data_IF_824635115516
#
_entry.id   IF_824635115516
#
_cell.length_a   1.000
_cell.length_b   1.000
_cell.length_c   1.000
_cell.angle_alpha   90.00
_cell.angle_beta   90.00
_cell.angle_gamma   90.00
#
_symmetry.space_group_name_H-M   'P 1'
#
loop_
_entity.id
_entity.type
_entity.pdbx_description
1 polymer ?
#
# COMPACT_ATOMS: atom_id res chain seq x y z
N UNK A 1 1.23 19.08 -16.07
CA UNK A 1 -0.09 18.79 -16.32
C UNK A 1 -0.03 17.22 -15.60
N UNK A 2 -0.91 16.95 -15.37
CA UNK A 2 -0.23 15.42 -14.58
C UNK A 2 -1.68 15.22 -14.00
N UNK A 3 -2.31 13.85 -14.49
CA UNK A 3 -3.39 12.69 -13.88
C UNK A 3 -3.51 11.54 -14.67
N UNK A 4 -2.94 10.15 -14.04
CA UNK A 4 -3.54 8.99 -14.19
C UNK A 4 -4.47 8.30 -13.75
N UNK A 5 -5.10 7.40 -13.84
CA UNK A 5 -6.16 6.58 -13.86
C UNK A 5 -5.99 4.88 -14.13
N UNK A 6 -6.39 4.17 -13.15
CA UNK A 6 -6.57 2.75 -12.80
C UNK A 6 -7.76 2.20 -13.17
N UNK A 7 -7.85 1.28 -13.59
CA UNK A 7 -9.10 0.63 -13.24
C UNK A 7 -10.13 -0.63 -12.18
N UNK A 8 -10.69 0.64 -11.58
CA UNK A 8 -12.13 -0.22 -11.17
C UNK A 8 -13.02 0.19 -11.42
N UNK A 9 -13.97 -0.67 -12.35
CA UNK A 9 -15.75 -0.01 -12.62
C UNK A 9 -16.16 -0.10 -11.17
N UNK A 10 -16.62 1.36 -10.76
CA UNK A 10 -17.98 1.13 -9.55
C UNK A 10 -19.09 0.31 -10.29
N UNK A 11 -19.17 -0.63 -9.59
CA UNK A 11 -20.31 -1.79 -10.52
C UNK A 11 -21.55 -1.20 -10.56
N UNK A 12 -22.15 0.16 -9.80
CA UNK A 12 -23.26 1.15 -9.51
C UNK A 12 -23.39 2.06 -10.59
N UNK A 13 -22.31 2.41 -11.49
CA UNK A 13 -21.77 3.66 -12.18
C UNK A 13 -20.98 3.64 -13.41
N UNK A 14 -21.36 3.21 -14.40
CA UNK A 14 -20.56 2.28 -15.55
C UNK A 14 -19.97 3.60 -16.33
N UNK A 15 -20.19 5.29 -15.91
CA UNK A 15 -20.03 5.81 -16.64
C UNK A 15 -18.80 6.52 -15.83
N UNK A 16 -18.33 6.34 -14.53
CA UNK A 16 -17.20 6.70 -13.61
C UNK A 16 -16.44 5.97 -13.83
N UNK A 17 -14.82 6.53 -13.22
CA UNK A 17 -13.74 5.91 -13.27
C UNK A 17 -13.17 6.40 -11.89
N UNK A 18 -12.38 5.15 -10.80
CA UNK A 18 -11.61 5.85 -10.10
C UNK A 18 -10.75 6.58 -10.41
N UNK A 19 -10.17 7.63 -9.85
CA UNK A 19 -8.70 8.59 -9.99
C UNK A 19 -8.23 9.11 -9.06
N UNK A 20 -6.68 9.23 -9.56
CA UNK A 20 -5.97 9.57 -8.21
C UNK A 20 -4.86 10.61 -9.01
N UNK A 21 -5.00 11.23 -7.94
CA UNK A 21 -4.06 12.39 -8.49
C UNK A 21 -2.53 12.31 -7.70
N UNK A 22 -1.43 12.33 -8.45
CA UNK A 22 -0.02 11.87 -7.99
C UNK A 22 0.43 13.36 -7.19
N UNK A 23 -0.39 14.67 -7.47
CA UNK A 23 0.07 15.97 -6.84
C UNK A 23 -0.02 15.99 -5.44
N UNK A 24 -1.30 15.38 -5.04
CA UNK A 24 -1.77 15.76 -3.82
C UNK A 24 -1.72 14.24 -2.72
N UNK A 25 -2.03 13.15 -3.77
CA UNK A 25 -2.82 12.02 -3.38
C UNK A 25 -4.05 12.17 -3.23
N UNK A 26 -4.60 12.64 -3.89
CA UNK A 26 -6.16 12.77 -4.01
C UNK A 26 -7.13 11.77 -4.47
N UNK A 27 -7.59 11.04 -4.06
CA UNK A 27 -8.53 10.22 -5.20
C UNK A 27 -10.45 10.30 -5.08
N UNK A 28 -10.43 9.86 -6.28
CA UNK A 28 -12.11 10.41 -6.51
C UNK A 28 -12.94 9.56 -7.73
N UNK A 29 -13.81 9.92 -8.25
CA UNK A 29 -14.65 9.23 -8.92
C UNK A 29 -14.45 10.50 -9.86
N UNK A 30 -13.94 9.69 -11.11
CA UNK A 30 -13.64 11.28 -12.27
C UNK A 30 -15.05 10.50 -13.50
N UNK A 31 -15.16 11.30 -14.72
CA UNK A 31 -16.41 11.01 -15.38
C UNK A 31 -15.38 10.21 -16.44
N UNK A 32 -15.82 9.47 -17.18
CA UNK A 32 -14.75 8.82 -18.82
C UNK A 32 -15.81 9.64 -19.43
N UNK A 33 -16.46 10.23 -19.55
CA UNK A 33 -16.17 11.27 -20.40
C UNK A 33 -15.51 12.22 -20.81
N UNK A 34 -14.54 12.64 -19.67
CA UNK A 34 -12.84 13.40 -20.28
C UNK A 34 -12.02 12.25 -20.34
N UNK A 35 -11.53 12.83 -21.38
CA UNK A 35 -10.08 11.88 -22.34
C UNK A 35 -9.02 12.37 -21.49
N UNK A 36 -8.98 11.52 -20.37
CA UNK A 36 -7.72 11.61 -19.49
C UNK A 36 -6.87 10.29 -19.86
N UNK A 37 -5.22 10.48 -19.81
CA UNK A 37 -4.48 9.61 -19.68
C UNK A 37 -4.79 8.39 -18.45
N UNK A 38 -4.55 7.50 -18.97
CA UNK A 38 -5.20 6.22 -17.88
C UNK A 38 -3.50 4.73 -17.89
N UNK A 39 -3.16 4.54 -16.99
CA UNK A 39 -2.41 3.32 -16.70
C UNK A 39 -3.17 2.26 -16.74
N UNK A 40 -2.91 1.35 -17.38
CA UNK A 40 -3.14 -0.23 -16.91
C UNK A 40 -2.45 -0.30 -15.58
N UNK A 41 -2.88 -1.25 -14.41
CA UNK A 41 -1.82 -1.67 -14.04
C UNK A 41 -2.77 -3.08 -14.15
N UNK A 42 -2.54 -3.95 -13.50
CA UNK A 42 -2.29 -5.96 -13.81
C UNK A 42 -2.56 -5.75 -12.49
N UNK A 43 -3.11 -6.67 -11.69
CA UNK A 43 -3.27 -7.41 -10.38
C UNK A 43 -1.64 -7.77 -10.16
N UNK A 44 -0.74 -7.10 -9.06
CA UNK A 44 0.36 -7.94 -9.25
C UNK A 44 1.66 -6.59 -9.05
N UNK A 45 1.15 -5.70 -10.27
CA UNK A 45 2.32 -4.69 -10.46
C UNK A 45 2.30 -3.87 -9.74
N UNK A 46 1.52 -3.29 -8.69
CA UNK A 46 1.33 -2.70 -7.07
C UNK A 46 2.42 -3.48 -6.16
N UNK A 47 2.29 -4.75 -6.34
CA UNK A 47 2.74 -4.67 -4.73
C UNK A 47 3.58 -6.38 -5.01
N UNK A 48 4.23 -6.62 -6.08
CA UNK A 48 5.62 -7.33 -6.91
C UNK A 48 6.39 -7.55 -5.65
N UNK A 49 7.29 -6.39 -4.95
CA UNK A 49 8.15 -5.66 -4.19
C UNK A 49 7.71 -5.95 -3.21
N UNK A 50 6.17 -6.00 -2.66
CA UNK A 50 5.65 -5.96 -1.30
C UNK A 50 5.40 -7.18 -1.06
N UNK A 51 5.83 -8.34 -1.45
CA UNK A 51 5.90 -9.77 -1.21
C UNK A 51 7.05 -9.80 -0.49
N UNK A 52 7.99 -9.22 -0.78
CA UNK A 52 9.60 -9.61 -0.36
C UNK A 52 8.88 -9.44 1.15
N UNK A 53 9.23 -10.15 2.23
CA UNK A 53 8.70 -10.36 3.63
C UNK A 53 9.64 -9.23 4.04
N UNK A 54 8.91 -8.29 4.73
CA UNK A 54 9.58 -7.15 5.26
C UNK A 54 10.66 -7.26 6.19
N UNK A 55 11.83 -7.19 6.16
CA UNK A 55 12.99 -7.77 6.71
C UNK A 55 12.26 -7.35 8.18
N UNK A 56 12.70 -8.53 8.95
CA UNK A 56 11.75 -8.42 10.23
C UNK A 56 12.73 -7.10 11.02
N UNK A 57 11.61 -6.47 11.34
CA UNK A 57 12.58 -5.02 11.83
C UNK A 57 13.30 -4.92 13.30
N UNK A 58 14.45 -4.66 13.23
CA UNK A 58 15.28 -4.29 14.15
C UNK A 58 14.67 -4.73 16.06
N UNK A 59 13.53 -3.93 15.82
CA UNK A 59 12.31 -4.53 17.08
C UNK A 59 12.32 -5.82 17.44
N UNK A 60 11.99 -6.48 16.48
CA UNK A 60 12.11 -8.30 16.59
C UNK A 60 12.67 -8.90 17.49
N UNK A 61 14.26 -8.36 17.10
CA UNK A 61 15.62 -8.55 18.15
C UNK A 61 15.34 -7.91 19.12
N UNK A 62 15.56 -6.95 19.17
CA UNK A 62 15.23 -6.21 20.54
C UNK A 62 14.70 -6.56 21.73
N UNK A 63 13.67 -6.71 20.86
CA UNK A 63 12.62 -7.60 21.96
C UNK A 63 12.69 -8.98 22.51
N UNK A 64 13.37 -9.98 21.73
CA UNK A 64 13.57 -11.14 21.78
C UNK A 64 14.79 -11.23 22.95
N UNK A 65 15.89 -10.02 22.67
CA UNK A 65 17.29 -10.25 23.63
C UNK A 65 16.61 -9.69 24.59
N UNK A 66 15.97 -8.45 24.79
CA UNK A 66 15.47 -8.20 25.85
C UNK A 66 14.90 -9.35 26.43
N UNK A 67 13.59 -9.99 26.33
CA UNK A 67 13.00 -10.54 26.82
C UNK A 67 14.02 -12.10 27.27
N UNK A 68 15.21 -12.46 26.73
CA UNK A 68 15.91 -13.41 27.17
C UNK A 68 16.87 -12.69 28.27
N UNK A 69 17.50 -11.43 28.01
CA UNK A 69 18.07 -10.74 29.36
C UNK A 69 17.09 -10.75 30.64
N UNK A 70 15.50 -10.46 30.41
CA UNK A 70 14.44 -10.28 31.50
C UNK A 70 14.62 -11.45 32.40
N UNK A 71 14.44 -12.56 31.92
CA UNK A 71 14.34 -14.30 32.08
C UNK A 71 15.56 -14.59 32.46
N UNK A 72 16.83 -14.56 32.32
CA UNK A 72 17.96 -14.54 33.11
C UNK A 72 18.69 -14.01 34.66
N UNK A 73 17.91 -12.41 34.33
CA UNK A 73 18.02 -11.48 35.88
C UNK A 73 16.85 -11.92 36.60
N UNK A 74 15.48 -12.66 36.22
CA UNK A 74 14.40 -12.90 36.89
C UNK A 74 14.62 -13.98 37.62
N UNK A 75 15.83 -15.46 37.06
CA UNK A 75 16.24 -16.52 37.85
C UNK A 75 17.46 -16.25 38.95
N UNK A 76 17.74 -15.34 38.98
CA UNK A 76 18.95 -14.92 39.99
C UNK A 76 18.24 -14.54 41.42
N UNK A 77 16.87 -14.64 41.37
CA UNK A 77 16.37 -14.03 42.33
C UNK A 77 15.66 -15.54 43.55
#
# INVERSE_FOLDING_TARGET
>A
MWLVLVKTELASDTGRAWAFAYHNGYQNHGSKILTLYAWAVHDGDVGLLATAPVPLPASAWLFGSGLVGLIGVGRRR
#
